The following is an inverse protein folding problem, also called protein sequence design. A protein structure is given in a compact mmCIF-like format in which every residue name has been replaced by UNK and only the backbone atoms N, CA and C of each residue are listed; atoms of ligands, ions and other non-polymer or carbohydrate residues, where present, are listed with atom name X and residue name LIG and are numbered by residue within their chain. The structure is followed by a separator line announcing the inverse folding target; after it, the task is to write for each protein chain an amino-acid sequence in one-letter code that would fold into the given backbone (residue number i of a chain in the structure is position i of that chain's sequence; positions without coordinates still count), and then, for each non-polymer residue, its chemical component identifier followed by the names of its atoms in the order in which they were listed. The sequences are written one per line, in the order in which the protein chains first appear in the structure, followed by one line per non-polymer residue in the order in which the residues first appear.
data_IF_271351569005
#
_entry.id   IF_271351569005
#
_cell.length_a   1.000
_cell.length_b   1.000
_cell.length_c   1.000
_cell.angle_alpha   90.00
_cell.angle_beta   90.00
_cell.angle_gamma   90.00
#
_symmetry.space_group_name_H-M   'P 1'
#
loop_
_entity.id
_entity.type
_entity.pdbx_description
1 polymer ?
#
# COMPACT_ATOMS: atom_id res chain seq x y z
N UNK A 1 -18.51 60.71 42.48
CA UNK A 1 -19.59 59.67 43.00
C UNK A 1 -18.95 58.25 42.17
N UNK A 2 -18.34 57.52 42.71
CA UNK A 2 -17.83 56.72 41.82
C UNK A 2 -18.40 55.54 41.86
N UNK A 3 -18.23 54.57 40.90
CA UNK A 3 -19.04 53.10 40.72
C UNK A 3 -18.16 52.56 39.86
N UNK A 4 -17.42 51.55 40.76
CA UNK A 4 -17.26 50.35 40.36
C UNK A 4 -17.79 49.16 39.74
N UNK A 5 -17.51 48.86 38.35
CA UNK A 5 -18.45 47.66 37.68
C UNK A 5 -17.13 46.61 37.40
N UNK A 6 -17.52 45.41 38.43
CA UNK A 6 -16.90 44.32 37.99
C UNK A 6 -16.68 43.45 36.72
N UNK A 7 -15.78 43.23 36.82
CA UNK A 7 -15.43 42.42 35.07
C UNK A 7 -16.11 40.63 35.30
N UNK A 8 -16.57 39.97 34.39
CA UNK A 8 -15.97 38.60 34.83
C UNK A 8 -16.66 37.84 33.04
N UNK A 9 -15.99 37.49 32.62
CA UNK A 9 -15.71 36.39 31.68
C UNK A 9 -17.13 35.69 30.95
N UNK A 10 -17.40 35.51 29.75
CA UNK A 10 -18.09 34.98 28.62
C UNK A 10 -16.99 34.04 27.78
N UNK A 11 -16.99 32.63 28.70
CA UNK A 11 -16.49 31.27 27.56
C UNK A 11 -16.48 30.90 26.03
N UNK A 12 -15.41 31.70 25.42
CA UNK A 12 -15.73 31.64 24.25
C UNK A 12 -14.93 29.69 24.18
N UNK A 13 -16.34 28.60 24.01
CA UNK A 13 -16.25 27.88 23.45
C UNK A 13 -15.60 27.44 22.01
N UNK A 14 -14.50 27.12 22.20
CA UNK A 14 -13.86 26.76 20.92
C UNK A 14 -14.36 25.59 20.53
N UNK A 15 -15.30 25.03 19.52
CA UNK A 15 -15.47 23.88 19.25
C UNK A 15 -14.16 23.17 18.19
N UNK A 16 -13.82 22.03 18.23
CA UNK A 16 -12.89 21.61 17.83
C UNK A 16 -13.60 20.83 16.64
N UNK A 17 -13.70 21.17 15.46
CA UNK A 17 -14.18 21.13 14.20
C UNK A 17 -13.05 19.62 13.33
N UNK A 18 -13.09 18.58 14.20
CA UNK A 18 -12.80 17.35 13.79
C UNK A 18 -13.15 17.39 12.03
N UNK A 19 -12.06 17.74 11.43
CA UNK A 19 -12.75 16.90 9.79
C UNK A 19 -12.46 15.76 9.77
N UNK A 20 -13.16 15.18 9.65
CA UNK A 20 -13.10 13.83 9.01
C UNK A 20 -13.36 14.12 7.51
N UNK A 21 -11.94 13.75 6.62
CA UNK A 21 -11.86 14.06 6.00
C UNK A 21 -12.55 12.51 4.72
N UNK A 22 -13.19 13.25 4.09
CA UNK A 22 -13.71 11.82 3.49
C UNK A 22 -12.84 11.03 3.38
N UNK A 23 -12.96 9.85 3.55
CA UNK A 23 -12.46 8.68 2.98
C UNK A 23 -12.70 8.62 1.43
N UNK A 24 -11.58 8.86 0.50
CA UNK A 24 -11.57 8.89 -0.71
C UNK A 24 -12.26 7.37 -0.61
N UNK A 25 -13.54 7.03 -1.37
CA UNK A 25 -13.77 5.91 -2.13
C UNK A 25 -12.74 5.13 -2.85
N UNK A 26 -11.76 4.78 -2.51
CA UNK A 26 -10.94 3.96 -3.60
C UNK A 26 -11.72 2.43 -3.78
N UNK A 27 -11.24 1.97 -5.09
CA UNK A 27 -12.08 1.34 -5.64
C UNK A 27 -11.55 0.06 -5.33
N UNK A 28 -9.99 0.49 -4.93
CA UNK A 28 -9.64 -0.94 -4.05
C UNK A 28 -9.45 -0.35 -2.97
N UNK A 29 -10.03 -1.27 -2.19
CA UNK A 29 -9.72 -1.69 -0.54
C UNK A 29 -8.70 -2.35 -0.11
N UNK A 30 -7.91 -3.09 -0.68
CA UNK A 30 -6.72 -3.52 0.72
C UNK A 30 -5.52 -3.92 -1.16
N UNK A 31 -4.37 -3.98 -0.65
CA UNK A 31 -3.29 -4.62 -1.19
C UNK A 31 -2.87 -5.21 0.32
N UNK A 32 -1.91 -6.97 -0.74
CA UNK A 32 -1.33 -8.01 0.12
C UNK A 32 -0.51 -7.85 -0.61
N UNK A 33 0.68 -8.70 -0.03
CA UNK A 33 1.96 -9.14 -0.49
C UNK A 33 2.06 -10.87 -0.06
N UNK A 34 2.21 -11.70 -0.81
CA UNK A 34 2.41 -13.48 -0.33
C UNK A 34 4.18 -13.41 -0.57
N UNK A 35 4.56 -14.26 0.99
CA UNK A 35 6.18 -13.76 0.79
C UNK A 35 6.51 -15.30 0.03
N UNK A 36 5.33 -16.25 0.31
CA UNK A 36 5.12 -17.75 -0.47
C UNK A 36 6.24 -18.75 0.62
N UNK A 37 7.61 -19.65 0.11
CA UNK A 37 8.29 -20.08 0.79
C UNK A 37 9.45 -19.19 0.56
N UNK A 38 9.65 -17.87 1.24
CA UNK A 38 10.74 -17.00 0.87
C UNK A 38 11.19 -17.25 2.36
N UNK A 39 12.20 -17.33 3.07
CA UNK A 39 12.98 -16.78 4.24
C UNK A 39 14.33 -15.73 3.73
N UNK A 40 14.74 -15.51 4.99
CA UNK A 40 16.21 -14.72 5.44
C UNK A 40 16.00 -13.80 6.66
N UNK A 41 17.09 -13.38 7.13
CA UNK A 41 17.03 -12.83 8.71
C UNK A 41 16.99 -11.29 8.90
N UNK A 42 16.61 -10.78 7.75
CA UNK A 42 16.30 -9.03 7.26
C UNK A 42 15.27 -9.07 6.70
N UNK A 43 14.51 -9.79 5.85
CA UNK A 43 13.71 -9.55 5.17
C UNK A 43 12.86 -11.36 3.99
N UNK A 44 11.72 -11.06 4.11
CA UNK A 44 11.04 -11.91 3.33
C UNK A 44 10.72 -11.85 1.87
N UNK A 45 11.27 -11.02 1.19
CA UNK A 45 11.51 -10.75 0.09
C UNK A 45 12.82 -10.73 -0.50
N UNK A 46 13.26 -11.31 -1.59
CA UNK A 46 13.99 -11.26 -2.54
C UNK A 46 14.45 -11.23 -3.67
N UNK A 47 15.41 -10.29 -4.31
CA UNK A 47 15.56 -10.25 -5.87
C UNK A 47 15.45 -10.86 -6.25
N UNK A 48 15.03 -11.14 -7.48
CA UNK A 48 14.82 -12.59 -8.80
C UNK A 48 13.67 -13.68 -8.68
N UNK A 49 13.58 -13.49 -7.32
CA UNK A 49 11.90 -14.19 -6.84
C UNK A 49 10.61 -13.63 -6.92
N UNK A 50 9.46 -14.17 -7.35
CA UNK A 50 8.42 -13.63 -7.42
C UNK A 50 7.11 -14.19 -6.57
N UNK A 51 6.34 -12.88 -5.93
CA UNK A 51 5.66 -12.92 -5.37
C UNK A 51 4.17 -12.57 -5.67
N UNK A 52 3.11 -12.90 -4.98
CA UNK A 52 2.08 -12.51 -5.61
C UNK A 52 1.36 -11.46 -4.82
N UNK A 53 1.01 -10.27 -5.32
CA UNK A 53 0.04 -9.31 -4.86
C UNK A 53 -0.88 -9.75 -5.04
N UNK A 54 -1.94 -9.49 -4.47
CA UNK A 54 -3.20 -9.32 -4.49
C UNK A 54 -3.75 -7.75 -3.87
N UNK A 55 -5.10 -7.05 -4.89
CA UNK A 55 -5.91 -6.47 -4.64
C UNK A 55 -7.07 -6.66 -4.30
N UNK A 56 -7.80 -6.18 -3.14
CA UNK A 56 -9.35 -5.98 -3.58
C UNK A 56 -9.88 -5.12 -3.65
N UNK A 57 -11.15 -5.43 -4.45
CA UNK A 57 -12.34 -4.30 -5.08
C UNK A 57 -13.33 -4.02 -4.96
N UNK A 58 -13.87 -3.67 -5.00
CA UNK A 58 -15.88 -2.89 -4.79
C UNK A 58 -16.18 -3.01 -6.38
N UNK A 59 -15.58 -2.64 -7.75
CA UNK A 59 -15.61 -2.54 -8.57
C UNK A 59 -15.03 -3.93 -9.60
N UNK A 60 -15.60 -3.78 -10.60
CA UNK A 60 -14.99 -4.88 -12.14
C UNK A 60 -14.21 -4.27 -12.26
N UNK A 61 -13.86 -3.30 -12.03
CA UNK A 61 -12.81 -2.14 -13.32
C UNK A 61 -11.36 -3.03 -12.93
N UNK A 62 -10.27 -2.83 -14.08
CA UNK A 62 -9.32 -3.43 -14.22
C UNK A 62 -8.20 -2.07 -13.23
N UNK A 63 -7.27 -3.30 -12.26
CA UNK A 63 -6.20 -2.54 -11.67
C UNK A 63 -5.26 -2.60 -11.81
N UNK A 64 -4.89 -1.44 -11.78
CA UNK A 64 -2.93 -1.19 -11.77
C UNK A 64 -2.09 -1.34 -10.79
N UNK A 65 -1.16 -2.45 -10.61
CA UNK A 65 -0.16 -2.35 -10.29
C UNK A 65 1.06 -1.87 -9.99
N UNK A 66 1.95 -0.71 -9.48
CA UNK A 66 2.16 -0.11 -9.57
C UNK A 66 3.76 0.24 -8.33
N UNK A 67 5.06 0.01 -8.85
CA UNK A 67 6.15 -0.17 -7.99
C UNK A 67 7.52 1.19 -7.83
N UNK A 68 7.08 1.80 -7.40
CA UNK A 68 7.72 3.41 -6.80
C UNK A 68 9.26 3.18 -7.23
N UNK A 69 9.66 2.23 -7.27
CA UNK A 69 11.17 1.88 -7.37
C UNK A 69 11.45 1.75 -8.99
N UNK A 70 10.69 1.94 -9.70
CA UNK A 70 10.60 1.12 -10.89
C UNK A 70 11.36 0.33 -11.27
N UNK A 71 12.16 -0.69 -10.13
CA UNK A 71 12.56 -1.99 -9.94
C UNK A 71 12.15 -3.19 -9.98
N UNK A 72 11.12 -3.74 -10.71
CA UNK A 72 10.44 -4.83 -10.18
C UNK A 72 9.77 -4.92 -11.87
N UNK A 73 9.70 -6.15 -12.20
CA UNK A 73 8.30 -7.01 -13.44
C UNK A 73 6.99 -7.72 -12.81
N UNK A 74 6.22 -7.19 -13.64
CA UNK A 74 4.62 -8.21 -13.50
C UNK A 74 4.40 -8.74 -14.36
N UNK A 75 3.53 -9.80 -14.06
CA UNK A 75 3.11 -10.94 -14.87
C UNK A 75 1.93 -10.81 -14.30
N UNK A 76 1.07 -11.67 -15.05
CA UNK A 76 0.75 -11.29 -16.75
C UNK A 76 1.43 -9.89 -16.88
N UNK A 77 0.94 -9.02 -16.62
CA UNK A 77 1.15 -7.87 -16.99
C UNK A 77 0.96 -6.81 -15.52
N UNK A 78 0.93 -5.34 -15.34
CA UNK A 78 0.41 -4.82 -14.10
C UNK A 78 -0.73 -4.28 -14.45
N UNK A 79 -1.32 -4.55 -15.25
CA UNK A 79 -2.44 -4.05 -15.43
C UNK A 79 -3.62 -4.56 -15.49
N UNK A 80 -4.40 -5.54 -14.83
CA UNK A 80 -5.22 -6.76 -14.94
C UNK A 80 -6.64 -6.63 -14.40
N UNK A 81 -7.42 -7.42 -14.96
CA UNK A 81 -9.07 -8.05 -14.59
C UNK A 81 -9.10 -8.13 -13.12
N UNK A 82 -10.36 -6.97 -12.76
CA UNK A 82 -10.60 -7.85 -11.13
C UNK A 82 -11.82 -8.37 -11.69
N UNK A 83 -11.65 -10.02 -11.11
CA UNK A 83 -12.41 -11.27 -11.08
C UNK A 83 -13.21 -11.42 -9.92
N UNK A 84 -14.54 -11.12 -9.78
CA UNK A 84 -14.85 -11.86 -8.27
C UNK A 84 -14.26 -10.19 -7.26
N UNK A 85 -14.29 -9.49 -7.36
CA UNK A 85 -13.30 -8.47 -6.54
C UNK A 85 -12.59 -8.72 -6.21
N UNK A 86 -11.03 -9.11 -6.99
CA UNK A 86 -9.86 -9.68 -6.49
C UNK A 86 -9.36 -9.75 -7.74
N UNK A 87 -7.84 -9.16 -7.99
CA UNK A 87 -6.91 -8.42 -8.82
C UNK A 87 -5.35 -9.21 -8.65
N UNK A 88 -4.94 -10.07 -8.94
CA UNK A 88 -3.81 -10.66 -8.81
C UNK A 88 -2.69 -10.75 -9.77
N UNK A 89 -1.52 -10.04 -9.50
CA UNK A 89 0.06 -10.04 -10.21
C UNK A 89 1.02 -11.15 -9.28
N UNK A 90 2.04 -11.04 -10.28
CA UNK A 90 3.02 -11.99 -9.68
C UNK A 90 4.38 -10.87 -9.96
N UNK A 91 4.34 -10.32 -8.59
CA UNK A 91 5.45 -8.80 -8.66
C UNK A 91 6.86 -9.75 -8.49
N UNK A 92 8.31 -9.47 -9.27
CA UNK A 92 9.24 -10.04 -9.06
C UNK A 92 10.24 -8.43 -8.78
N UNK A 93 10.35 -8.19 -7.74
CA UNK A 93 11.78 -7.33 -7.72
C UNK A 93 12.98 -7.93 -7.84
N UNK A 94 13.73 -6.55 -8.74
CA UNK A 94 15.37 -6.52 -9.74
C UNK A 94 15.90 -5.96 -9.12
N UNK A 95 15.92 -5.36 -7.99
CA UNK A 95 16.78 -4.47 -6.98
C UNK A 95 16.53 -4.48 -5.60
N UNK A 96 17.61 -4.94 -4.62
CA UNK A 96 17.43 -4.57 -3.45
C UNK A 96 17.04 -3.07 -2.82
N UNK A 97 16.68 -3.44 -1.50
CA UNK A 97 16.15 -1.73 -0.72
C UNK A 97 14.94 -1.91 -0.40
N UNK A 98 14.24 -0.45 -0.35
CA UNK A 98 12.32 -0.27 0.05
C UNK A 98 11.27 -0.13 -1.38
N UNK A 99 10.70 -1.27 -0.94
CA UNK A 99 9.38 -0.92 -2.78
C UNK A 99 8.52 -0.35 -1.85
N UNK A 100 7.96 0.53 -2.62
CA UNK A 100 6.59 0.99 -2.08
C UNK A 100 5.99 1.00 -3.64
N UNK A 101 4.86 -0.18 -3.18
CA UNK A 101 3.71 -0.42 -4.26
C UNK A 101 2.37 -0.48 -4.08
N UNK A 102 2.09 0.21 -4.73
CA UNK A 102 0.30 0.42 -4.89
C UNK A 102 -0.60 -0.11 -5.86
N UNK A 103 -1.63 -0.20 -5.43
CA UNK A 103 -2.94 -0.80 -6.48
C UNK A 103 -4.24 0.26 -6.65
N UNK A 104 -4.38 0.62 -8.12
CA UNK A 104 -5.77 1.52 -8.09
C UNK A 104 -6.35 0.86 -9.53
N UNK A 105 -6.91 1.72 -9.43
CA UNK A 105 -8.43 1.57 -10.64
C UNK A 105 -8.67 3.07 -11.22
N UNK A 106 -8.57 4.08 -9.97
CA UNK A 106 -8.77 5.40 -10.96
C UNK A 106 -7.59 6.29 -10.63
N UNK A 107 -7.71 7.60 -11.02
CA UNK A 107 -6.84 8.46 -10.81
C UNK A 107 -6.78 8.60 -9.23
N UNK A 108 -7.50 8.87 -8.13
CA UNK A 108 -7.73 9.01 -6.84
C UNK A 108 -6.53 8.11 -5.95
N UNK A 109 -5.32 7.08 -6.91
CA UNK A 109 -5.13 6.32 -5.87
C UNK A 109 -6.03 5.02 -5.09
N UNK A 110 -5.07 4.68 -4.75
CA UNK A 110 -5.49 3.07 -3.87
C UNK A 110 -4.61 2.72 -2.45
N UNK A 111 -4.81 1.94 -1.92
CA UNK A 111 -4.08 0.91 -1.07
C UNK A 111 -2.18 0.95 -1.37
N UNK A 112 -1.38 1.29 -0.81
CA UNK A 112 0.14 1.14 -0.62
C UNK A 112 0.66 0.51 0.68
N UNK A 113 1.38 -0.44 0.03
CA UNK A 113 2.47 -1.39 1.23
C UNK A 113 3.85 -0.98 0.33
N UNK A 114 4.63 -1.00 1.70
CA UNK A 114 6.48 -0.59 1.49
C UNK A 114 6.75 -2.26 1.79
N UNK A 115 7.71 -2.90 0.90
CA UNK A 115 8.17 -3.89 1.70
C UNK A 115 10.06 -3.78 1.51
N UNK A 116 10.59 -4.36 2.46
CA UNK A 116 12.10 -4.13 2.03
C UNK A 116 12.49 -5.81 1.61
N UNK A 117 13.51 -5.33 0.11
CA UNK A 117 13.97 -6.67 -0.33
C UNK A 117 15.56 -6.43 -0.48
N UNK A 118 15.62 -8.09 -0.14
CA UNK A 118 17.05 -7.88 0.41
C UNK A 118 17.49 -8.66 -1.41
N UNK A 119 18.59 -9.32 -1.06
CA UNK A 119 19.41 -9.99 -1.88
C UNK A 119 18.81 -11.42 -2.26
N UNK A 120 18.07 -11.93 -3.32
CA UNK A 120 17.31 -12.95 -3.30
C UNK A 120 18.61 -14.46 -3.96
N UNK A 121 18.16 -15.56 -3.76
CA UNK A 121 18.42 -16.90 -4.50
C UNK A 121 17.13 -17.66 -4.90
N UNK A 122 17.03 -17.13 -6.06
CA UNK A 122 16.21 -18.44 -6.56
C UNK A 122 16.44 -19.74 -6.54
N UNK A 123 15.28 -20.30 -5.95
CA UNK A 123 15.36 -22.13 -5.77
C UNK A 123 14.51 -22.81 -6.17
N UNK A 124 13.97 -22.14 -7.32
CA UNK A 124 12.79 -22.64 -7.89
C UNK A 124 11.46 -22.06 -6.96
N UNK A 125 10.66 -22.88 -6.08
CA UNK A 125 9.26 -22.16 -5.60
C UNK A 125 9.13 -21.99 -4.32
N UNK A 126 11.21 -21.49 -3.68
CA UNK A 126 11.43 -21.14 -2.77
C UNK A 126 12.37 -19.99 -3.13
N UNK A 127 12.65 -19.11 -2.27
CA UNK A 127 13.27 -17.80 -1.94
C UNK A 127 14.56 -17.94 -0.79
N UNK A 128 15.91 -17.69 -1.30
CA UNK A 128 16.39 -17.22 0.46
C UNK A 128 16.75 -16.11 0.07
N UNK A 129 16.54 -15.11 1.33
CA UNK A 129 17.20 -14.07 1.40
C UNK A 129 18.79 -13.95 1.99
N UNK A 130 19.46 -13.19 1.61
CA UNK A 130 21.01 -13.29 2.18
C UNK A 130 20.24 -11.77 3.10
N UNK A 131 21.71 -11.88 4.49
CA UNK A 131 21.75 -11.19 5.25
C UNK A 131 21.67 -9.40 4.64
#
# INVERSE_FOLDING_TARGET
MIRVSAPILLAAAAGLLIALAPAAAADVTSLTADPGLSWGPSSRYGTSCSYQLTAATNTGAKVSFYDFTEAATFAPSNYVDSVNGVATVRWTPTRPGAHRIVAYQTSAGGPEITLQVGTGINAGSACLVLP
#
